data_IF_263174953541
#
_entry.id   IF_263174953541
#
_cell.length_a   1.000
_cell.length_b   1.000
_cell.length_c   1.000
_cell.angle_alpha   90.00
_cell.angle_beta   90.00
_cell.angle_gamma   90.00
#
_symmetry.space_group_name_H-M   'P 1'
#
loop_
_entity.id
_entity.type
_entity.pdbx_description
1 polymer ?
#
# COMPACT_ATOMS: atom_id res chain seq x y z
N UNK A 1 8.92 -27.89 11.79
CA UNK A 1 9.74 -26.74 11.79
C UNK A 1 8.77 -25.96 10.47
N UNK A 2 7.75 -25.73 10.76
CA UNK A 2 7.17 -25.05 10.01
C UNK A 2 7.90 -23.94 8.81
N UNK A 3 7.93 -23.66 7.60
CA UNK A 3 8.56 -23.04 7.17
C UNK A 3 7.60 -21.78 6.71
N UNK A 4 7.77 -20.71 7.63
CA UNK A 4 7.08 -19.54 7.45
C UNK A 4 7.52 -18.96 6.16
N UNK A 5 6.89 -19.09 5.29
CA UNK A 5 6.48 -18.22 4.66
C UNK A 5 6.64 -16.90 4.07
N UNK A 6 8.07 -16.26 4.82
CA UNK A 6 8.24 -15.01 4.74
C UNK A 6 8.16 -14.21 3.20
N UNK A 7 7.52 -13.64 2.89
CA UNK A 7 7.28 -12.43 1.73
C UNK A 7 9.02 -12.04 1.51
N UNK A 8 9.34 -12.25 0.28
CA UNK A 8 10.78 -11.75 -0.08
C UNK A 8 10.39 -10.51 -1.32
N UNK A 9 9.25 -10.46 -1.04
CA UNK A 9 9.19 -9.05 -2.21
C UNK A 9 7.74 -8.01 -1.66
N UNK A 10 7.79 -6.72 -2.62
CA UNK A 10 7.00 -5.81 -1.78
C UNK A 10 5.34 -6.23 -3.00
N UNK A 11 5.53 -6.97 -4.07
CA UNK A 11 4.93 -7.15 -4.61
C UNK A 11 3.48 -7.77 -4.13
N UNK A 12 2.17 -8.01 -4.70
CA UNK A 12 0.60 -8.23 -4.34
C UNK A 12 0.19 -7.19 -3.64
N UNK A 13 -1.31 -7.38 -3.13
CA UNK A 13 -1.82 -7.22 -2.09
C UNK A 13 -1.55 -6.83 -0.65
N UNK A 14 -1.33 -5.76 0.38
CA UNK A 14 -1.64 -5.65 1.96
C UNK A 14 -2.46 -5.05 2.28
N UNK A 15 -2.55 -5.52 3.59
CA UNK A 15 -3.39 -4.99 3.92
C UNK A 15 -2.79 -3.89 5.01
N UNK A 16 -3.04 -2.35 5.20
CA UNK A 16 -2.28 -1.34 5.93
C UNK A 16 -3.84 -1.90 7.25
N UNK A 17 -2.59 -1.92 8.61
CA UNK A 17 -3.03 -2.47 9.79
C UNK A 17 -3.00 -1.11 10.61
N UNK A 18 -2.03 -0.10 10.68
CA UNK A 18 -1.63 1.21 11.43
C UNK A 18 -1.40 2.07 10.64
N UNK A 19 -1.68 3.07 11.11
CA UNK A 19 -1.13 4.36 10.38
C UNK A 19 -0.50 5.51 11.76
N UNK A 20 0.46 6.30 11.71
CA UNK A 20 0.71 7.29 12.80
C UNK A 20 -0.76 8.47 13.06
N UNK A 21 -1.47 8.54 11.76
CA UNK A 21 -2.32 9.65 12.51
C UNK A 21 -4.04 9.68 12.57
N UNK A 22 -4.22 8.23 12.31
CA UNK A 22 -5.34 7.53 12.14
C UNK A 22 -5.70 6.44 12.52
N UNK A 23 -6.26 6.14 13.22
CA UNK A 23 -7.02 4.86 14.30
C UNK A 23 -7.31 3.86 13.28
N UNK A 24 -7.89 2.68 13.43
CA UNK A 24 -8.46 1.47 12.70
C UNK A 24 -9.45 1.94 12.08
N UNK A 25 -10.03 2.22 12.74
CA UNK A 25 -11.76 2.58 12.13
C UNK A 25 -12.05 3.81 11.50
N UNK A 26 -11.19 4.46 11.43
CA UNK A 26 -10.27 5.68 10.38
C UNK A 26 -10.29 5.58 8.99
N UNK A 27 -9.44 4.05 9.80
CA UNK A 27 -8.47 4.00 7.77
C UNK A 27 -9.37 2.77 7.19
N UNK A 28 -9.98 2.53 7.79
CA UNK A 28 -10.99 1.32 6.99
C UNK A 28 -12.35 2.24 6.58
N UNK A 29 -12.66 3.66 6.52
CA UNK A 29 -13.95 4.57 6.31
C UNK A 29 -14.59 3.83 5.07
N UNK A 30 -13.86 3.83 4.48
CA UNK A 30 -14.19 3.48 2.74
C UNK A 30 -14.04 1.91 2.53
N UNK A 31 -14.09 0.94 3.61
CA UNK A 31 -13.73 -0.57 3.75
C UNK A 31 -12.12 -0.58 3.81
N UNK A 32 -11.61 -2.09 3.55
CA UNK A 32 -10.64 -2.22 4.30
C UNK A 32 -9.26 -1.32 3.33
N UNK A 33 -8.93 -0.73 4.11
CA UNK A 33 -7.31 0.13 3.78
C UNK A 33 -6.41 -0.99 3.07
N UNK A 34 -6.09 -0.70 1.91
CA UNK A 34 -5.29 -1.78 0.88
C UNK A 34 -4.50 -0.91 0.33
N UNK A 35 -2.70 -1.53 -0.34
CA UNK A 35 -2.04 -1.21 -1.09
C UNK A 35 -2.05 -2.38 -1.89
N UNK A 36 -2.05 -2.41 -3.00
CA UNK A 36 -1.43 -3.39 -3.70
C UNK A 36 0.23 -3.06 -4.97
N UNK A 37 1.28 -3.24 -5.06
CA UNK A 37 1.91 -3.40 -5.92
C UNK A 37 2.26 -3.99 -6.85
N UNK A 38 2.25 -3.80 -8.15
CA UNK A 38 1.96 -4.53 -9.62
C UNK A 38 3.48 -5.13 -9.97
N UNK A 39 3.47 -5.77 -10.67
CA UNK A 39 4.46 -6.13 -11.57
C UNK A 39 5.02 -5.00 -12.66
N UNK A 40 4.19 -4.78 -13.31
CA UNK A 40 4.21 -3.95 -14.16
C UNK A 40 4.68 -2.49 -14.24
N UNK A 41 5.12 -2.10 -12.80
CA UNK A 41 5.68 -0.48 -12.11
C UNK A 41 4.52 0.43 -11.92
N UNK A 42 3.31 -0.38 -11.63
CA UNK A 42 2.32 0.39 -11.71
C UNK A 42 1.43 -0.69 -9.84
N UNK A 43 0.94 0.24 -9.16
CA UNK A 43 -0.34 -0.15 -7.68
C UNK A 43 -1.41 0.97 -8.01
N UNK A 44 -2.09 0.47 -7.04
CA UNK A 44 -3.53 0.92 -5.88
C UNK A 44 -3.47 1.31 -4.47
N UNK A 45 -3.93 2.21 -4.22
CA UNK A 45 -4.24 1.97 -2.75
C UNK A 45 -5.61 2.57 -2.32
N UNK A 46 -5.68 1.78 -1.10
CA UNK A 46 -7.11 3.04 -0.30
C UNK A 46 -6.77 2.83 0.74
N UNK A 47 -7.09 4.03 1.63
CA UNK A 47 -7.72 3.98 2.92
C UNK A 47 -8.03 5.30 3.44
N UNK A 48 -9.03 5.52 4.40
CA UNK A 48 -10.04 6.49 4.48
C UNK A 48 -10.64 6.96 3.37
N UNK A 49 -10.91 8.12 3.43
CA UNK A 49 -11.41 8.91 1.76
C UNK A 49 -10.24 8.83 0.95
N UNK A 50 -9.33 8.12 0.70
CA UNK A 50 -8.42 8.21 -0.05
C UNK A 50 -8.47 7.04 -0.94
N UNK A 51 -8.04 7.56 -2.53
CA UNK A 51 -7.75 5.84 -3.46
C UNK A 51 -6.83 6.81 -4.07
N UNK A 52 -5.88 6.17 -4.79
CA UNK A 52 -4.89 6.50 -5.88
C UNK A 52 -4.22 5.43 -6.88
N UNK A 53 -3.64 6.06 -8.00
CA UNK A 53 -2.99 4.67 -8.99
C UNK A 53 -1.45 5.36 -8.53
N UNK A 54 -0.69 4.15 -8.50
CA UNK A 54 0.59 4.39 -8.07
C UNK A 54 1.67 4.23 -9.39
N UNK A 55 2.58 5.52 -9.67
CA UNK A 55 3.93 4.95 -10.50
C UNK A 55 5.36 4.52 -9.46
N UNK A 56 5.78 2.97 -9.76
CA UNK A 56 6.36 2.55 -8.79
C UNK A 56 7.29 2.24 -9.52
N UNK A 57 8.80 2.22 -8.73
CA UNK A 57 9.93 1.85 -8.91
C UNK A 57 10.54 0.98 -7.90
N UNK A 58 10.62 -0.45 -8.26
CA UNK A 58 11.09 -1.44 -7.80
C UNK A 58 12.63 -1.74 -7.14
N UNK A 59 13.25 -1.97 -6.10
CA UNK A 59 14.53 -1.44 -5.61
C UNK A 59 14.83 -2.78 -4.67
N UNK A 60 16.53 -2.82 -4.74
CA UNK A 60 16.71 -3.11 -3.00
C UNK A 60 17.58 -2.48 -2.57
N UNK A 61 16.44 -2.23 -1.12
CA UNK A 61 17.29 -1.29 -0.23
C UNK A 61 18.43 -2.30 1.14
N UNK A 62 19.10 -1.75 1.34
CA UNK A 62 20.20 -2.96 2.53
C UNK A 62 19.91 -4.57 2.06
N UNK A 63 19.54 -4.74 0.73
CA UNK A 63 19.59 -6.00 0.84
C UNK A 63 18.36 -6.11 0.88
N UNK A 64 16.81 -5.64 1.25
CA UNK A 64 15.68 -5.96 1.15
C UNK A 64 15.52 -5.19 0.17
N UNK A 65 14.05 -5.82 -0.44
CA UNK A 65 12.64 -5.56 -1.16
C UNK A 65 12.05 -4.05 -0.95
N UNK A 66 12.81 -3.17 -1.55
CA UNK A 66 11.80 -1.50 -1.64
C UNK A 66 11.39 -1.35 -2.69
N UNK A 67 10.45 -0.60 -2.37
CA UNK A 67 9.58 0.41 -3.60
C UNK A 67 9.62 1.75 -3.20
N UNK A 68 9.54 2.82 -4.35
CA UNK A 68 9.93 4.37 -4.28
C UNK A 68 8.18 4.20 -5.60
N UNK A 69 7.13 4.89 -4.85
CA UNK A 69 6.25 5.64 -5.60
C UNK A 69 5.86 7.41 -5.74
N UNK A 70 5.14 7.76 -7.03
CA UNK A 70 4.63 8.77 -6.75
C UNK A 70 3.12 8.30 -7.34
N UNK A 71 2.33 8.60 -6.60
CA UNK A 71 0.83 8.92 -7.23
C UNK A 71 -0.26 10.36 -7.55
N UNK A 72 -1.11 9.86 -8.07
CA UNK A 72 -2.25 11.14 -7.85
C UNK A 72 -3.85 9.52 -7.79
N UNK A 73 -4.58 10.54 -7.33
CA UNK A 73 -6.38 9.86 -7.10
C UNK A 73 -7.07 11.23 -6.91
N UNK A 74 -7.88 10.92 -5.80
CA UNK A 74 -8.92 11.37 -5.15
C UNK A 74 -9.25 11.67 -3.71
N UNK A 75 -9.23 12.28 -2.69
CA UNK A 75 -8.99 12.62 -1.44
C UNK A 75 -10.71 13.37 -1.05
N UNK A 76 -11.28 12.11 -0.53
CA UNK A 76 -12.96 13.36 -0.44
C UNK A 76 -13.54 13.73 -1.05
N UNK A 77 -13.18 13.31 -2.69
CA UNK A 77 -13.90 13.61 -3.83
C UNK A 77 -12.92 14.85 -4.80
N UNK A 78 -11.83 15.86 -3.77
CA UNK A 78 -10.91 16.35 -4.23
C UNK A 78 -9.68 15.87 -5.09
N UNK A 79 -9.29 15.97 -6.12
CA UNK A 79 -8.08 15.64 -6.92
C UNK A 79 -6.35 15.49 -5.91
N UNK A 80 -6.07 14.67 -5.88
CA UNK A 80 -4.86 14.21 -4.65
C UNK A 80 -3.55 14.32 -5.63
N UNK A 81 -2.31 14.10 -5.00
CA UNK A 81 -1.29 13.53 -5.58
C UNK A 81 0.16 13.46 -4.65
N UNK A 82 0.57 12.75 -4.58
CA UNK A 82 1.77 12.56 -3.69
C UNK A 82 2.95 11.79 -3.76
N UNK A 83 3.72 11.76 -3.14
CA UNK A 83 4.80 10.27 -3.15
C UNK A 83 4.96 9.84 -1.69
N UNK A 84 5.85 8.33 -2.21
CA UNK A 84 5.59 7.63 -0.97
C UNK A 84 6.66 5.99 -1.06
N UNK A 85 7.13 5.39 0.08
CA UNK A 85 7.60 4.46 -0.53
C UNK A 85 7.44 3.60 0.38
N UNK A 86 8.05 2.24 0.04
CA UNK A 86 7.50 0.43 1.32
C UNK A 86 8.73 0.05 1.18
N UNK A 87 9.15 -0.87 2.39
CA UNK A 87 9.76 -1.43 2.40
C UNK A 87 9.85 -3.23 2.81
N UNK A 88 10.03 -4.22 2.90
CA UNK A 88 9.49 -5.22 3.67
C UNK A 88 10.16 -5.75 4.79
N UNK A 89 10.09 -5.78 5.74
CA UNK A 89 10.56 -5.77 7.54
C UNK A 89 10.83 -7.46 7.27
N UNK A 90 11.69 -7.91 8.50
CA UNK A 90 12.38 -8.83 8.63
C UNK A 90 10.92 -9.78 9.10
N UNK A 91 9.74 -8.98 9.50
CA UNK A 91 9.35 -10.08 10.14
C UNK A 91 7.62 -10.13 9.19
N UNK A 92 8.26 -10.18 7.92
CA UNK A 92 7.60 -10.41 6.66
C UNK A 92 6.10 -9.05 6.69
N UNK A 93 5.92 -8.38 7.54
CA UNK A 93 5.25 -6.86 7.13
C UNK A 93 5.81 -6.08 6.19
N UNK A 94 5.28 -5.05 5.70
CA UNK A 94 5.90 -3.72 4.86
C UNK A 94 5.31 -2.78 5.82
N UNK A 95 6.53 -1.62 5.53
CA UNK A 95 6.56 -0.37 6.69
C UNK A 95 6.96 0.43 4.88
N UNK A 96 6.18 1.85 5.51
CA UNK A 96 6.58 2.48 4.34
C UNK A 96 5.80 4.42 4.94
N UNK A 97 6.13 4.80 3.67
CA UNK A 97 5.72 6.50 4.50
C UNK A 97 4.88 7.32 3.34
N UNK A 98 4.11 7.48 3.26
CA UNK A 98 2.53 8.26 2.26
C UNK A 98 2.98 9.71 2.17
N UNK A 99 2.90 10.66 1.44
CA UNK A 99 3.20 12.21 1.45
C UNK A 99 2.08 12.22 0.89
N UNK A 100 1.27 13.48 1.06
CA UNK A 100 0.80 14.01 0.09
C UNK A 100 1.19 15.43 -0.12
N UNK A 101 1.17 15.63 -1.44
CA UNK A 101 1.84 16.94 -1.73
C UNK A 101 1.21 18.51 -1.19
N UNK A 102 1.86 18.48 -0.51
CA UNK A 102 1.92 20.41 0.20
C UNK A 102 0.82 19.90 1.68
N UNK A 103 0.52 18.51 1.72
CA UNK A 103 -0.52 18.00 2.91
C UNK A 103 0.66 17.52 3.76
N UNK A 104 0.25 16.22 4.88
CA UNK A 104 0.58 15.83 5.47
C UNK A 104 1.14 14.52 5.09
N UNK A 105 2.08 13.98 5.98
CA UNK A 105 2.45 12.63 5.39
C UNK A 105 2.26 11.63 7.17
N UNK A 106 2.11 10.18 6.39
CA UNK A 106 1.69 9.59 7.50
C UNK A 106 2.48 7.84 7.34
N UNK A 107 3.83 7.35 8.34
CA UNK A 107 3.79 6.18 8.24
C UNK A 107 3.07 4.89 8.23
N UNK A 108 3.22 3.94 8.24
CA UNK A 108 1.85 3.27 7.61
C UNK A 108 2.81 1.87 7.86
N UNK A 109 1.84 0.76 8.81
CA UNK A 109 2.65 -0.87 8.57
C UNK A 109 1.53 -1.81 8.13
N UNK A 110 2.11 -2.98 7.21
CA UNK A 110 1.24 -3.33 6.61
C UNK A 110 1.39 -4.99 6.33
N UNK A 111 0.20 -5.48 6.77
CA UNK A 111 0.48 -7.05 6.47
C UNK A 111 -0.07 -7.79 4.79
N UNK A 112 0.33 -8.95 4.97
CA UNK A 112 -0.27 -9.92 3.72
C UNK A 112 -1.78 -9.47 3.51
N UNK A 113 -2.41 -9.25 2.47
CA UNK A 113 -4.21 -9.29 2.21
C UNK A 113 -4.08 -10.56 2.22
N UNK A 114 -4.51 -11.57 3.00
CA UNK A 114 -5.84 -12.56 2.58
C UNK A 114 -6.01 -12.92 0.87
N UNK A 115 -5.64 -13.59 0.27
CA UNK A 115 -6.34 -13.41 -0.87
C UNK A 115 -7.46 -14.77 -1.03
N UNK A 116 -8.45 -13.70 -0.77
CA UNK A 116 -9.78 -14.39 -1.02
C UNK A 116 -10.32 -13.57 -2.14
N UNK A 117 -9.92 -14.68 -3.64
CA UNK A 117 -10.42 -14.30 -4.76
C UNK A 117 -11.37 -15.18 -5.33
N UNK A 118 -12.40 -14.87 -6.17
CA UNK A 118 -12.30 -13.33 -7.24
C UNK A 118 -14.00 -12.68 -7.51
N UNK A 119 -13.39 -11.54 -7.72
CA UNK A 119 -14.78 -11.37 -8.62
C UNK A 119 -14.33 -10.74 -9.90
N UNK A 120 -14.26 -12.38 -10.84
CA UNK A 120 -14.33 -12.25 -11.99
C UNK A 120 -15.34 -11.21 -12.37
N UNK A 121 -15.92 -10.26 -12.60
CA UNK A 121 -16.91 -9.58 -13.15
C UNK A 121 -15.92 -8.80 -15.07
N UNK A 122 -16.00 -9.72 -15.68
CA UNK A 122 -15.59 -8.70 -17.03
C UNK A 122 -17.48 -8.42 -17.37
N UNK A 123 -16.98 -7.10 -17.95
CA UNK A 123 -17.82 -6.09 -18.99
C UNK A 123 -19.21 -5.85 -18.54
N UNK A 124 -19.75 -5.06 -19.60
CA UNK A 124 -19.55 -4.48 -20.64
C UNK A 124 -18.33 -3.95 -20.98
#
# INVERSE_FOLDING_TARGET
>A
METSNTPRTVLGAWRIIEKELWDREAIDLMGPAVMEFGRDETGLFRFIAVEGGMDCRHEQRDGRPHVEFSWEGDDDGDPAHGRGWAALADDGSLHGRIYFHMGDDSDFRAVRADVQGPASARSP
#
